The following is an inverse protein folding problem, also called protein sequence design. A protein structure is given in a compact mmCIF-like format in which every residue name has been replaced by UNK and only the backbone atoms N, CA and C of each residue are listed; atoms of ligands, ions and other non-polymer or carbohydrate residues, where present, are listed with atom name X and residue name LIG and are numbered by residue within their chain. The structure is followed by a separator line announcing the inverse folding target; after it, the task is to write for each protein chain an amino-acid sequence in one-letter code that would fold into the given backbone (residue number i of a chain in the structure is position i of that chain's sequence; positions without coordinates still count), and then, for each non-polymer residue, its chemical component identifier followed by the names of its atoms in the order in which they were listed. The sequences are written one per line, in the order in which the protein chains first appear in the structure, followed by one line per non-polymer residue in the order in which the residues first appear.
data_IF_861959854476
#
_entry.id   IF_861959854476
#
_cell.length_a   1.000
_cell.length_b   1.000
_cell.length_c   1.000
_cell.angle_alpha   90.00
_cell.angle_beta   90.00
_cell.angle_gamma   90.00
#
_symmetry.space_group_name_H-M   'P 1'
#
loop_
_entity.id
_entity.type
_entity.pdbx_description
1 polymer ?
#
# COMPACT_ATOMS: atom_id res chain seq x y z
N UNK A 1 36.61 -8.70 -12.79
CA UNK A 1 35.36 -9.88 -12.99
C UNK A 1 34.19 -9.17 -11.92
N UNK A 2 33.26 -8.27 -12.37
CA UNK A 2 32.34 -8.12 -12.16
C UNK A 2 30.97 -9.41 -11.89
N UNK A 3 31.36 -9.51 -10.01
CA UNK A 3 30.30 -10.32 -9.70
C UNK A 3 29.10 -9.45 -9.74
N UNK A 4 27.90 -9.68 -11.06
CA UNK A 4 26.82 -9.02 -10.74
C UNK A 4 25.75 -10.02 -9.99
N UNK A 5 25.64 -9.78 -8.94
CA UNK A 5 24.97 -10.21 -7.85
C UNK A 5 23.64 -9.87 -8.30
N UNK A 6 23.34 -11.22 -8.73
CA UNK A 6 21.38 -10.92 -8.82
C UNK A 6 20.73 -9.29 -8.07
N UNK A 7 20.09 -8.47 -8.26
CA UNK A 7 19.67 -8.12 -7.33
C UNK A 7 18.21 -8.91 -6.69
N UNK A 8 18.32 -8.63 -5.24
CA UNK A 8 17.08 -9.35 -4.40
C UNK A 8 16.22 -8.62 -4.63
N UNK A 9 14.97 -9.23 -4.52
CA UNK A 9 13.66 -8.41 -4.22
C UNK A 9 13.22 -8.35 -3.29
N UNK A 10 12.70 -7.06 -2.88
CA UNK A 10 12.08 -6.62 -1.71
C UNK A 10 10.36 -6.06 -2.38
N UNK A 11 9.93 -7.04 -1.78
CA UNK A 11 8.03 -6.89 -1.74
C UNK A 11 7.55 -6.05 -0.69
N UNK A 12 7.33 -4.37 -0.58
CA UNK A 12 6.52 -4.12 0.41
C UNK A 12 4.98 -3.86 0.49
N UNK A 13 4.39 -4.14 1.00
CA UNK A 13 3.16 -4.24 1.24
C UNK A 13 2.48 -3.91 2.35
N UNK A 14 1.52 -2.79 1.59
CA UNK A 14 1.27 -1.74 2.36
C UNK A 14 -0.17 -1.30 2.21
N UNK A 15 -0.74 -1.90 3.44
CA UNK A 15 -2.30 -1.42 3.66
C UNK A 15 -2.83 -1.21 5.09
N UNK A 16 -4.12 -0.34 5.35
CA UNK A 16 -4.34 0.43 5.94
C UNK A 16 -4.88 -0.73 7.50
N UNK A 17 -5.76 -1.50 7.03
CA UNK A 17 -6.30 -2.58 7.33
C UNK A 17 -5.48 -4.13 7.10
N UNK A 18 -5.56 -5.19 7.98
CA UNK A 18 -4.77 -6.32 7.74
C UNK A 18 -3.36 -6.84 8.15
N UNK A 19 -2.73 -5.61 8.34
CA UNK A 19 -1.64 -5.14 9.20
C UNK A 19 -0.94 -5.38 10.69
N UNK A 20 -1.68 -4.43 11.44
CA UNK A 20 -1.66 -4.24 12.47
C UNK A 20 -3.53 -4.39 12.95
N UNK A 21 -4.26 -3.98 12.29
CA UNK A 21 -5.52 -3.81 12.82
C UNK A 21 -6.50 -5.31 11.88
N UNK A 22 -7.55 -5.61 12.53
CA UNK A 22 -8.14 -6.66 11.40
C UNK A 22 -9.53 -6.00 12.25
N UNK A 23 -10.63 -4.84 11.06
CA UNK A 23 -11.80 -5.08 11.18
C UNK A 23 -12.95 -4.66 10.07
N UNK A 24 -12.32 -5.10 8.91
CA UNK A 24 -13.14 -4.95 7.67
C UNK A 24 -12.45 -6.77 7.18
N UNK A 25 -13.52 -6.74 6.08
CA UNK A 25 -13.12 -7.71 5.36
C UNK A 25 -11.70 -7.62 4.11
N UNK A 26 -11.80 -6.38 3.97
CA UNK A 26 -10.46 -6.33 3.32
C UNK A 26 -8.94 -6.75 4.00
N UNK A 27 -9.13 -6.18 5.35
CA UNK A 27 -8.04 -6.06 6.37
C UNK A 27 -7.50 -7.72 5.87
N UNK A 28 -9.04 -9.03 5.43
CA UNK A 28 -8.23 -10.06 5.59
C UNK A 28 -7.29 -10.79 4.41
N UNK A 29 -7.83 -9.51 3.56
CA UNK A 29 -6.71 -10.15 1.77
C UNK A 29 -5.81 -9.32 1.95
N UNK A 30 -5.61 -8.54 2.54
CA UNK A 30 -4.03 -7.95 3.13
C UNK A 30 -3.59 -8.62 4.44
N UNK A 31 -3.71 -9.34 5.09
CA UNK A 31 -3.49 -10.64 5.83
C UNK A 31 -3.07 -11.59 4.72
N UNK A 32 -4.39 -11.86 4.37
CA UNK A 32 -3.57 -13.59 3.86
C UNK A 32 -2.69 -13.08 2.41
N UNK A 33 -2.39 -12.13 2.09
CA UNK A 33 -1.43 -11.88 0.67
C UNK A 33 -0.24 -11.98 1.72
N UNK A 34 -0.29 -10.86 2.76
CA UNK A 34 1.13 -11.26 3.73
C UNK A 34 1.70 -12.35 3.87
N UNK A 35 0.58 -13.43 4.68
CA UNK A 35 0.89 -14.68 4.68
C UNK A 35 1.21 -15.45 3.27
N UNK A 36 0.60 -15.46 2.06
CA UNK A 36 1.16 -16.14 1.24
C UNK A 36 2.58 -15.77 0.26
N UNK A 37 2.95 -13.85 0.84
CA UNK A 37 4.61 -13.78 0.39
C UNK A 37 5.21 -14.69 1.33
N UNK A 38 5.06 -14.84 2.31
CA UNK A 38 5.48 -15.00 3.91
C UNK A 38 5.71 -16.78 3.60
N UNK A 39 5.09 -17.12 3.18
CA UNK A 39 4.74 -19.22 3.52
C UNK A 39 4.95 -19.16 2.94
N UNK A 40 4.05 -19.19 1.55
CA UNK A 40 4.12 -19.77 0.29
C UNK A 40 5.51 -20.58 -0.36
N UNK A 41 5.36 -21.89 -0.40
CA UNK A 41 6.84 -22.31 -1.10
C UNK A 41 6.73 -22.48 -2.48
N UNK A 42 5.87 -21.59 -3.32
CA UNK A 42 6.03 -21.81 -4.75
C UNK A 42 7.16 -20.22 -4.54
N UNK A 43 6.41 -19.05 -3.90
CA UNK A 43 7.10 -18.06 -3.68
C UNK A 43 8.39 -17.69 -2.89
N UNK A 44 8.54 -18.59 -2.08
CA UNK A 44 9.79 -18.70 -1.63
C UNK A 44 10.76 -19.26 -1.69
N UNK A 45 10.42 -19.85 -3.07
CA UNK A 45 11.85 -20.12 -4.20
C UNK A 45 12.41 -18.56 -4.79
N UNK A 46 11.88 -17.41 -5.30
CA UNK A 46 12.53 -16.44 -5.04
C UNK A 46 12.94 -15.50 -4.06
N UNK A 47 14.25 -15.64 -3.96
CA UNK A 47 15.55 -14.58 -3.26
C UNK A 47 14.58 -13.49 -3.43
N UNK A 48 13.94 -13.10 -2.00
CA UNK A 48 13.32 -12.21 -1.50
C UNK A 48 12.90 -11.43 0.02
N UNK A 49 12.99 -10.23 0.17
CA UNK A 49 12.58 -9.96 1.51
C UNK A 49 10.82 -8.84 1.53
N UNK A 50 10.25 -9.41 2.35
CA UNK A 50 8.74 -9.00 2.52
C UNK A 50 8.76 -7.95 4.01
N UNK A 51 8.25 -6.69 3.40
CA UNK A 51 8.02 -5.77 4.68
C UNK A 51 6.56 -5.14 4.53
N UNK A 52 5.95 -4.84 5.57
CA UNK A 52 4.48 -4.35 5.69
C UNK A 52 4.86 -3.23 5.80
N UNK A 53 3.58 -2.29 5.56
CA UNK A 53 3.65 -0.36 5.87
C UNK A 53 2.41 -0.31 6.56
N UNK A 54 2.00 0.25 7.31
CA UNK A 54 0.61 0.47 7.57
C UNK A 54 0.84 1.86 8.37
N UNK A 55 -0.70 2.60 8.71
CA UNK A 55 -0.99 3.92 9.57
C UNK A 55 -0.38 3.47 10.82
N UNK A 56 0.18 4.65 12.13
CA UNK A 56 0.97 4.19 12.92
C UNK A 56 -0.58 4.14 13.71
N UNK A 57 -0.79 2.91 14.57
CA UNK A 57 -1.92 2.99 15.05
C UNK A 57 -1.73 2.52 16.80
N UNK A 58 -2.31 3.21 17.59
CA UNK A 58 -2.68 3.37 19.20
C UNK A 58 -3.87 1.98 19.42
N UNK A 59 -3.97 1.85 20.71
CA UNK A 59 -5.24 1.32 21.30
C UNK A 59 -6.31 1.80 21.32
N UNK A 60 -6.41 2.98 21.08
CA UNK A 60 -7.39 3.71 20.72
C UNK A 60 -8.32 3.63 19.33
N UNK A 61 -7.22 2.82 18.65
CA UNK A 61 -8.22 3.07 16.96
C UNK A 61 -8.35 1.96 16.50
N UNK A 62 -9.57 2.09 15.92
CA UNK A 62 -10.78 1.35 15.38
C UNK A 62 -9.72 -0.15 14.85
N UNK A 63 -10.54 -1.23 15.31
CA UNK A 63 -9.53 -2.19 14.71
C UNK A 63 -8.30 -2.95 14.95
N UNK A 64 -7.57 -1.92 15.60
CA UNK A 64 -6.14 -2.08 16.17
C UNK A 64 -6.40 -3.17 17.13
N UNK A 65 -5.25 -4.48 16.56
CA UNK A 65 -5.17 -5.83 17.30
C UNK A 65 -3.11 -6.10 17.60
N UNK A 66 -3.13 -5.75 19.15
CA UNK A 66 -1.44 -6.16 19.83
C UNK A 66 -1.74 -7.82 18.84
N UNK A 67 -2.26 -8.53 19.22
CA UNK A 67 -2.16 -10.19 18.65
C UNK A 67 -2.08 -10.18 16.95
N UNK A 68 -2.93 -9.21 16.28
CA UNK A 68 -2.38 -9.35 14.79
C UNK A 68 -1.15 -8.42 14.53
N UNK A 69 -0.72 -7.32 15.21
CA UNK A 69 0.33 -6.97 14.88
C UNK A 69 1.67 -7.72 15.08
N UNK A 70 2.03 -8.56 16.12
CA UNK A 70 2.44 -10.07 16.56
C UNK A 70 3.10 -10.52 15.76
N UNK A 71 1.55 -11.09 14.94
CA UNK A 71 1.61 -12.21 14.06
C UNK A 71 1.87 -11.61 12.91
N UNK A 72 1.67 -10.32 12.24
CA UNK A 72 2.54 -10.09 11.07
C UNK A 72 3.95 -9.94 11.40
N UNK A 73 4.27 -9.42 12.50
CA UNK A 73 5.74 -9.30 12.45
C UNK A 73 6.46 -10.45 12.99
N UNK A 74 5.85 -11.56 13.29
CA UNK A 74 6.62 -13.02 13.15
C UNK A 74 6.34 -13.32 11.36
N UNK A 75 5.42 -12.76 10.65
CA UNK A 75 5.55 -13.15 9.38
C UNK A 75 6.72 -12.80 8.59
N UNK A 76 6.54 -11.43 8.49
CA UNK A 76 7.63 -10.09 8.36
C UNK A 76 9.31 -11.25 8.38
N UNK A 77 9.37 -11.78 9.68
CA UNK A 77 10.72 -12.10 10.23
C UNK A 77 10.37 -13.12 9.32
N UNK A 78 10.42 -14.43 9.13
CA UNK A 78 10.29 -15.74 8.12
C UNK A 78 10.82 -15.28 6.54
N UNK A 79 10.69 -13.54 6.10
CA UNK A 79 11.04 -13.35 5.12
C UNK A 79 12.62 -12.43 5.14
N UNK A 80 13.06 -12.19 6.46
CA UNK A 80 14.10 -10.82 6.80
C UNK A 80 13.43 -9.90 6.09
N UNK A 81 12.16 -9.07 6.81
CA UNK A 81 11.91 -7.89 6.67
C UNK A 81 11.38 -7.30 8.13
N UNK A 82 10.23 -6.25 7.93
CA UNK A 82 10.09 -5.44 8.79
C UNK A 82 8.20 -5.02 9.09
N UNK A 83 7.69 -4.57 9.64
CA UNK A 83 6.80 -3.99 10.08
C UNK A 83 7.33 -2.14 9.66
N UNK A 84 6.60 -1.44 9.28
CA UNK A 84 6.83 -0.15 9.80
C UNK A 84 5.97 0.92 9.31
N UNK A 85 5.72 1.82 10.31
CA UNK A 85 4.62 2.02 11.14
C UNK A 85 4.62 3.84 10.67
N UNK A 86 4.00 4.20 9.27
CA UNK A 86 3.84 5.46 8.28
C UNK A 86 2.96 6.33 9.34
N UNK A 87 3.13 7.60 9.57
CA UNK A 87 3.01 8.77 10.01
C UNK A 87 1.55 8.65 9.30
N UNK A 88 0.14 8.91 10.11
CA UNK A 88 -1.12 8.61 9.51
C UNK A 88 -1.79 10.05 9.67
N UNK A 89 -1.06 11.40 10.68
CA UNK A 89 -2.02 12.44 10.53
C UNK A 89 -2.72 12.34 11.86
N UNK A 90 -2.10 11.63 12.89
CA UNK A 90 -2.97 11.58 14.08
C UNK A 90 -2.32 11.22 14.73
N UNK A 91 -2.72 10.98 16.23
CA UNK A 91 -1.77 10.17 17.60
C UNK A 91 -1.92 8.56 17.73
N UNK A 92 -2.01 8.24 16.22
CA UNK A 92 -2.51 6.84 15.86
C UNK A 92 -4.37 6.50 16.05
N UNK A 93 -4.50 6.94 16.61
CA UNK A 93 -6.15 6.61 17.29
C UNK A 93 -7.24 7.12 15.83
N UNK A 94 -6.75 7.55 14.60
CA UNK A 94 -7.37 7.40 13.39
C UNK A 94 -7.58 5.88 12.87
N UNK A 95 -8.02 5.46 12.23
CA UNK A 95 -7.88 4.07 11.34
C UNK A 95 -8.07 5.21 10.02
N UNK A 96 -9.03 4.81 9.08
CA UNK A 96 -8.85 5.25 7.60
C UNK A 96 -8.97 6.53 7.46
N UNK A 97 -9.50 7.46 7.84
CA UNK A 97 -9.38 8.81 8.38
C UNK A 97 -9.78 9.69 6.98
N UNK A 98 -9.40 10.76 6.44
CA UNK A 98 -10.04 11.42 5.43
C UNK A 98 -8.84 11.67 4.63
N UNK A 99 -9.27 12.45 3.88
CA UNK A 99 -7.81 12.81 2.76
C UNK A 99 -6.70 13.66 3.09
N UNK A 100 -6.28 14.44 4.07
CA UNK A 100 -5.91 14.54 5.10
C UNK A 100 -4.94 13.79 5.44
N UNK A 101 -5.28 12.71 6.32
CA UNK A 101 -4.77 12.04 6.82
C UNK A 101 -4.08 10.66 5.52
N UNK A 102 -4.87 10.31 4.22
CA UNK A 102 -4.15 9.69 3.67
C UNK A 102 -3.29 10.50 2.58
N UNK A 103 -3.01 11.48 2.60
CA UNK A 103 -2.08 12.96 2.17
C UNK A 103 -0.85 12.18 3.57
N UNK A 104 -0.72 12.46 4.78
CA UNK A 104 -0.17 11.62 5.35
C UNK A 104 0.81 10.56 5.21
N UNK A 105 -0.03 9.63 5.13
CA UNK A 105 -0.14 8.26 5.19
C UNK A 105 1.10 7.91 3.96
N UNK A 106 0.76 8.61 2.57
CA UNK A 106 1.17 8.39 1.55
C UNK A 106 2.34 8.77 1.64
N UNK A 107 2.34 10.22 1.90
CA UNK A 107 3.85 10.85 1.89
C UNK A 107 4.93 10.65 2.99
N UNK A 108 4.56 9.76 4.13
CA UNK A 108 5.27 9.00 5.16
C UNK A 108 5.64 7.71 4.67
N UNK A 109 4.66 7.24 3.78
CA UNK A 109 5.55 5.82 3.30
C UNK A 109 6.26 5.78 2.30
N UNK A 110 6.03 6.83 0.85
CA UNK A 110 7.21 7.15 0.54
C UNK A 110 8.56 7.82 1.03
N UNK A 111 8.85 8.01 2.06
CA UNK A 111 9.80 8.38 2.48
C UNK A 111 10.48 7.26 3.21
N UNK A 112 9.69 6.44 3.85
CA UNK A 112 9.54 5.01 4.38
C UNK A 112 10.78 4.44 3.13
N UNK A 113 9.67 3.94 2.21
CA UNK A 113 10.17 3.69 1.10
C UNK A 113 11.41 4.07 0.46
N UNK A 114 11.92 5.16 0.28
CA UNK A 114 13.29 5.51 -0.03
C UNK A 114 14.29 5.29 1.21
N UNK A 115 13.62 5.28 2.66
CA UNK A 115 14.45 4.91 3.67
C UNK A 115 15.12 3.87 3.20
N UNK A 116 14.59 2.56 3.23
CA UNK A 116 14.63 1.22 2.64
C UNK A 116 15.63 1.18 1.39
N UNK A 117 15.45 1.78 0.64
CA UNK A 117 16.41 2.00 -0.82
C UNK A 117 17.17 1.85 -0.55
N UNK A 118 18.01 3.28 0.34
CA UNK A 118 18.85 3.79 0.68
C UNK A 118 20.02 2.58 1.42
N UNK A 119 19.18 1.91 2.25
CA UNK A 119 19.69 1.09 3.15
C UNK A 119 20.48 -0.37 2.79
N UNK A 120 19.55 -0.50 1.13
CA UNK A 120 19.84 -1.75 0.27
C UNK A 120 19.64 -1.06 -1.19
N UNK A 121 20.53 -0.40 -1.41
CA UNK A 121 20.70 0.19 -3.09
C UNK A 121 20.73 -0.53 -4.04
N UNK A 122 20.94 -1.80 -4.17
CA UNK A 122 20.96 -2.68 -5.20
C UNK A 122 20.20 -3.99 -5.26
N UNK A 123 18.59 -3.30 -4.03
CA UNK A 123 17.21 -4.08 -4.45
C UNK A 123 16.45 -3.72 -5.33
N UNK A 124 15.49 -4.16 -6.05
CA UNK A 124 14.82 -4.25 -6.80
C UNK A 124 13.40 -4.07 -5.67
N UNK A 125 12.57 -2.98 -5.71
CA UNK A 125 11.48 -2.58 -4.94
C UNK A 125 9.89 -2.95 -5.40
N UNK A 126 9.28 -4.12 -4.99
CA UNK A 126 8.10 -4.01 -5.47
C UNK A 126 6.92 -3.84 -4.75
N UNK A 127 6.52 -2.27 -4.54
CA UNK A 127 5.25 -1.73 -3.38
C UNK A 127 4.03 -2.04 -4.06
N UNK A 128 3.32 -2.64 -3.36
CA UNK A 128 1.94 -3.40 -3.24
C UNK A 128 1.48 -2.29 -2.56
N UNK A 129 0.27 -1.34 -2.94
CA UNK A 129 -0.52 -0.01 -2.20
C UNK A 129 -1.84 -1.03 -2.10
N UNK A 130 -2.43 -1.57 -1.46
CA UNK A 130 -3.58 -2.12 -1.40
C UNK A 130 -4.92 -1.79 -0.80
N UNK A 131 -4.94 -0.15 -0.46
CA UNK A 131 -5.82 0.77 0.46
C UNK A 131 -6.12 2.05 -0.49
N UNK A 132 -7.43 2.45 -0.42
CA UNK A 132 -7.44 3.66 -0.94
C UNK A 132 -6.32 4.74 -0.35
N UNK A 133 -5.93 5.16 1.63
CA UNK A 133 -4.69 5.69 1.92
C UNK A 133 -3.42 5.67 1.37
N UNK A 134 -3.13 4.75 0.87
CA UNK A 134 -2.17 4.84 -0.02
C UNK A 134 -1.97 4.88 -1.90
N UNK A 135 -3.07 5.21 -2.25
CA UNK A 135 -3.11 4.99 -3.82
C UNK A 135 -1.81 6.69 -4.41
N UNK A 136 -1.94 6.98 -3.68
CA UNK A 136 -0.74 8.15 -3.77
C UNK A 136 0.66 8.28 -3.27
N UNK A 137 1.04 7.07 -2.65
CA UNK A 137 2.38 6.20 -2.20
C UNK A 137 3.47 7.19 -3.24
N UNK A 138 2.70 6.10 -4.60
CA UNK A 138 3.77 6.52 -5.92
C UNK A 138 4.03 8.01 -6.98
N UNK A 139 2.81 8.65 -6.27
CA UNK A 139 2.74 10.04 -6.61
C UNK A 139 3.88 11.52 -5.59
N UNK A 140 3.79 10.67 -4.45
CA UNK A 140 5.06 11.54 -3.87
C UNK A 140 6.40 11.12 -3.68
N UNK A 141 6.23 9.57 -3.95
CA UNK A 141 7.71 9.62 -4.23
C UNK A 141 7.73 10.01 -5.60
N UNK A 142 7.57 10.49 -6.41
CA UNK A 142 8.09 11.18 -7.65
C UNK A 142 9.04 11.97 -7.50
N UNK A 143 9.41 12.72 -6.21
CA UNK A 143 10.09 13.78 -5.66
C UNK A 143 11.80 13.58 -5.61
N UNK A 144 11.81 12.14 -5.87
CA UNK A 144 13.24 11.57 -5.89
C UNK A 144 13.68 11.15 -7.12
N UNK A 145 14.64 10.95 -7.30
CA UNK A 145 15.59 11.24 -8.39
C UNK A 145 15.47 9.85 -9.16
N UNK A 146 15.39 10.03 -10.61
CA UNK A 146 15.26 9.15 -11.49
C UNK A 146 15.89 7.84 -11.10
N UNK A 147 17.06 7.56 -11.10
CA UNK A 147 17.89 6.58 -10.78
C UNK A 147 17.56 5.84 -9.41
N UNK A 148 16.48 6.72 -8.32
CA UNK A 148 16.21 6.28 -7.62
C UNK A 148 14.46 5.30 -7.75
N UNK A 149 13.85 6.58 -8.38
CA UNK A 149 12.53 5.64 -9.09
C UNK A 149 12.38 4.77 -9.35
N UNK A 150 13.67 4.09 -11.09
CA UNK A 150 13.83 3.24 -11.73
C UNK A 150 14.03 1.76 -10.52
N UNK A 151 14.68 2.06 -9.09
CA UNK A 151 14.44 0.94 -7.97
C UNK A 151 12.76 0.52 -8.09
N UNK A 152 11.98 1.29 -8.00
CA UNK A 152 10.90 1.37 -7.18
C UNK A 152 9.46 0.44 -8.67
N UNK A 153 8.89 -0.28 -8.13
CA UNK A 153 7.87 -0.44 -8.98
C UNK A 153 6.60 -0.36 -8.30
N UNK A 154 5.70 0.43 -8.73
CA UNK A 154 4.24 0.56 -7.73
C UNK A 154 2.82 0.25 -7.96
N UNK A 155 2.36 -0.55 -7.77
CA UNK A 155 1.04 -1.12 -7.95
C UNK A 155 -0.10 -0.57 -6.89
N UNK A 156 -1.02 0.32 -6.80
CA UNK A 156 -2.07 0.19 -6.21
C UNK A 156 -3.01 -0.62 -6.75
N UNK A 157 -3.53 -0.81 -5.81
CA UNK A 157 -4.53 -2.24 -5.93
C UNK A 157 -5.83 -1.98 -5.07
N UNK A 158 -6.84 -1.22 -5.36
CA UNK A 158 -8.02 -1.17 -4.75
C UNK A 158 -8.87 -2.11 -4.92
N UNK A 159 -9.56 -2.12 -3.32
CA UNK A 159 -10.33 -2.87 -2.84
C UNK A 159 -11.55 -2.57 -2.62
N UNK A 160 -11.35 -1.10 -3.21
CA UNK A 160 -12.55 -0.19 -3.15
C UNK A 160 -12.11 1.27 -3.69
N UNK A 161 -13.19 1.81 -4.33
CA UNK A 161 -13.24 2.69 -5.14
C UNK A 161 -14.02 3.63 -4.78
N UNK A 162 -14.34 5.14 -5.11
CA UNK A 162 -15.75 5.74 -4.29
C UNK A 162 -16.63 6.15 -5.50
N UNK A 163 -16.42 5.24 -6.74
CA UNK A 163 -17.37 4.81 -7.47
C UNK A 163 -18.41 3.94 -6.99
N UNK A 164 -17.79 3.01 -6.53
CA UNK A 164 -18.33 1.09 -6.02
C UNK A 164 -19.42 1.90 -4.30
N UNK A 165 -18.47 2.65 -3.91
CA UNK A 165 -19.03 3.51 -2.56
C UNK A 165 -20.48 4.30 -2.71
N UNK A 166 -21.28 4.26 -4.26
CA UNK A 166 -22.24 5.24 -4.30
C UNK A 166 -23.53 5.40 -3.61
N UNK A 167 -23.38 4.49 -2.61
CA UNK A 167 -24.52 4.62 -1.74
C UNK A 167 -24.06 4.61 0.08
N UNK A 168 -24.21 6.20 0.12
CA UNK A 168 -24.39 6.57 1.59
C UNK A 168 -24.93 8.34 1.74
N UNK A 169 -25.85 7.79 1.06
CA UNK A 169 -27.17 9.22 1.47
C UNK A 169 -26.88 9.41 2.70
N UNK A 170 -26.70 8.83 4.02
CA UNK A 170 -26.42 9.39 5.03
C UNK A 170 -24.69 10.13 5.42
N UNK A 171 -24.32 10.63 4.56
CA UNK A 171 -23.01 10.82 4.30
C UNK A 171 -23.80 12.78 4.52
N UNK A 172 -23.78 13.83 5.43
CA UNK A 172 -23.95 14.88 5.31
C UNK A 172 -22.06 15.51 4.52
N UNK A 173 -22.66 16.06 3.58
CA UNK A 173 -21.79 16.38 2.59
C UNK A 173 -21.03 15.52 1.41
N UNK A 174 -21.91 14.62 1.37
CA UNK A 174 -21.44 13.31 0.27
C UNK A 174 -20.60 14.03 -0.86
N UNK A 175 -21.24 14.82 -1.65
CA UNK A 175 -20.88 15.41 -2.88
C UNK A 175 -19.47 15.98 -2.58
N UNK A 176 -19.37 16.59 -1.48
CA UNK A 176 -17.44 17.10 -1.76
C UNK A 176 -16.76 16.03 -1.57
N UNK A 177 -16.78 15.06 -0.49
CA UNK A 177 -15.84 14.09 -0.29
C UNK A 177 -15.69 12.98 -1.16
N UNK A 178 -17.48 12.91 -2.06
CA UNK A 178 -17.36 11.94 -3.17
C UNK A 178 -16.22 12.50 -4.00
N UNK A 179 -16.32 14.22 -4.33
CA UNK A 179 -15.05 14.41 -5.44
C UNK A 179 -13.97 14.61 -5.44
N UNK A 180 -13.49 14.77 -3.62
CA UNK A 180 -11.98 14.57 -3.08
C UNK A 180 -11.13 13.32 -3.23
N UNK A 181 -12.62 12.47 -2.89
CA UNK A 181 -12.20 10.81 -2.73
C UNK A 181 -11.78 10.42 -4.53
N UNK A 182 -12.71 11.09 -5.30
CA UNK A 182 -12.33 10.57 -7.00
C UNK A 182 -11.66 11.28 -7.20
N UNK A 183 -10.89 12.28 -7.11
CA UNK A 183 -9.85 13.05 -7.28
C UNK A 183 -8.55 12.64 -7.21
N UNK A 184 -8.83 11.80 -5.81
CA UNK A 184 -7.67 11.47 -4.77
C UNK A 184 -7.26 10.38 -5.68
N UNK A 185 -8.07 9.20 -5.74
CA UNK A 185 -7.80 8.12 -6.74
C UNK A 185 -7.62 8.11 -8.07
N UNK A 186 -8.04 9.20 -8.89
CA UNK A 186 -7.92 9.48 -9.97
C UNK A 186 -6.61 10.09 -10.19
N UNK A 187 -5.64 10.73 -9.35
CA UNK A 187 -4.09 11.06 -9.59
C UNK A 187 -3.27 9.87 -9.71
N UNK A 188 -4.06 9.09 -8.58
CA UNK A 188 -2.94 6.99 -8.33
C UNK A 188 -3.13 6.54 -10.20
N UNK A 189 -4.58 7.12 -10.21
CA UNK A 189 -4.73 5.91 -12.22
C UNK A 189 -3.74 6.82 -13.35
N UNK A 190 -3.83 8.45 -13.41
CA UNK A 190 -3.55 9.61 -14.28
C UNK A 190 -1.83 9.23 -14.26
N UNK A 191 -1.10 9.38 -13.07
CA UNK A 191 0.14 8.37 -13.27
C UNK A 191 1.06 7.19 -13.64
N UNK A 192 -0.15 6.17 -12.98
CA UNK A 192 0.52 4.76 -14.14
C UNK A 192 0.09 4.80 -15.24
N UNK A 193 -0.75 5.74 -15.64
CA UNK A 193 -0.37 5.75 -17.03
C UNK A 193 -0.06 7.07 -18.22
N UNK A 194 0.81 6.76 -17.74
CA UNK A 194 2.17 7.92 -17.99
C UNK A 194 3.19 7.60 -17.30
N UNK A 195 3.68 6.36 -16.36
CA UNK A 195 4.71 6.75 -15.74
C UNK A 195 5.13 5.19 -15.67
N UNK A 196 6.18 4.53 -16.49
CA UNK A 196 6.91 3.57 -16.18
C UNK A 196 7.56 3.12 -14.72
N UNK A 197 6.81 1.99 -14.89
CA UNK A 197 6.73 1.37 -12.86
C UNK A 197 5.78 1.49 -12.24
N UNK A 198 4.64 2.34 -12.63
CA UNK A 198 3.72 2.46 -12.00
C UNK A 198 2.42 1.94 -12.66
N UNK A 199 1.41 1.14 -11.36
CA UNK A 199 0.66 0.49 -12.20
C UNK A 199 -0.49 0.31 -11.52
N UNK A 200 -1.85 0.16 -11.66
CA UNK A 200 -3.13 -0.70 -11.17
C UNK A 200 -3.22 -1.50 -11.44
N UNK A 201 -3.39 -2.43 -10.22
CA UNK A 201 -3.46 -3.83 -10.14
C UNK A 201 -4.52 -3.73 -9.95
N UNK A 202 -5.63 -4.71 -9.65
CA UNK A 202 -6.80 -5.68 -9.06
C UNK A 202 -7.17 -7.16 -9.00
N UNK A 203 -7.98 -7.23 -8.04
CA UNK A 203 -8.23 -8.73 -7.38
C UNK A 203 -9.79 -8.95 -7.78
N UNK A 204 -9.73 -9.68 -8.91
CA UNK A 204 -11.11 -10.72 -9.39
C UNK A 204 -11.36 -9.75 -10.76
N UNK A 205 -12.27 -10.30 -12.00
CA UNK A 205 -13.38 -9.78 -13.09
C UNK A 205 -13.38 -8.77 -12.40
N UNK A 206 -14.94 -8.61 -11.64
CA UNK A 206 -15.07 -7.41 -11.58
C UNK A 206 -14.50 -6.19 -10.84
N UNK A 207 -13.22 -5.94 -10.39
CA UNK A 207 -12.49 -4.86 -10.15
C UNK A 207 -11.89 -4.60 -11.32
N UNK A 208 -11.37 -5.52 -12.12
CA UNK A 208 -10.65 -5.28 -13.36
C UNK A 208 -12.06 -4.38 -14.14
N UNK A 209 -13.09 -4.92 -14.04
CA UNK A 209 -13.93 -3.96 -15.15
C UNK A 209 -14.66 -2.87 -14.56
N UNK A 210 -14.49 -2.74 -13.28
CA UNK A 210 -14.76 -1.45 -12.86
C UNK A 210 -13.59 -0.37 -13.41
N UNK A 211 -12.31 -0.97 -12.79
CA UNK A 211 -11.00 0.14 -13.08
C UNK A 211 -11.30 0.62 -15.06
N UNK A 212 -11.64 -0.44 -15.36
CA UNK A 212 -11.44 0.02 -17.01
C UNK A 212 -12.01 0.66 -17.51
N UNK A 213 -13.85 0.76 -16.85
CA UNK A 213 -14.76 1.16 -17.43
C UNK A 213 -14.78 2.57 -16.95
N UNK A 214 -14.59 3.07 -15.49
CA UNK A 214 -14.59 3.51 -14.53
C UNK A 214 -13.55 5.08 -14.51
N UNK A 215 -12.98 4.26 -14.80
CA UNK A 215 -11.50 5.04 -14.29
C UNK A 215 -10.22 5.22 -15.69
N UNK A 216 -10.72 4.62 -16.80
CA UNK A 216 -9.75 4.07 -17.94
C UNK A 216 -8.65 3.65 -17.64
N UNK A 217 -8.27 2.32 -16.51
CA UNK A 217 -6.87 2.02 -16.77
C UNK A 217 -6.75 0.71 -17.74
#
# INVERSE_FOLDING_TARGET
MFNFKKPKITINLLAHDGITSLYTGVGRIAFDSLRVLCEDKKISKLVHSVNAITGKYNNKCLGFSETIKNRSIKLLNKKNGRLLEALNGSHGDISYGDISNWRYVSTSSASLLYSLSQQNPNDLYINLCLDTPFAQTASFFQQYSEDEKKKHIFVWIPHSTVKIHKVDSAIQGYNEYYDQRFEWERVAVNLANKTRGVYVGCVGKFMREHLINEYSC
#
